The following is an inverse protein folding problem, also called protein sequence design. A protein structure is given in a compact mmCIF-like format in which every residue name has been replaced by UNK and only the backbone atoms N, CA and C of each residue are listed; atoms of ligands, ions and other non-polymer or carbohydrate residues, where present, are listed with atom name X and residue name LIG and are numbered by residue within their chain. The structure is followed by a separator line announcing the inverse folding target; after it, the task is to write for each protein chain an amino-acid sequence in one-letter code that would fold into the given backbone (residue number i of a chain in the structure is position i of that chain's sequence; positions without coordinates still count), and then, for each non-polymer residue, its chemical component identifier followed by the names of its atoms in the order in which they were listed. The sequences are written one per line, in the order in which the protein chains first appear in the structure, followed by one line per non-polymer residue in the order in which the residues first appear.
data_IF_446306011221
#
_entry.id   IF_446306011221
#
_cell.length_a   1.000
_cell.length_b   1.000
_cell.length_c   1.000
_cell.angle_alpha   90.00
_cell.angle_beta   90.00
_cell.angle_gamma   90.00
#
_symmetry.space_group_name_H-M   'P 1'
#
loop_
_entity.id
_entity.type
_entity.pdbx_description
1 polymer ?
#
# COMPACT_ATOMS: atom_id res chain seq x y z
N UNK A 1 -2.72 5.76 9.01
CA UNK A 1 -3.28 4.20 8.70
C UNK A 1 -2.45 3.77 7.33
N UNK A 2 -1.34 2.91 7.63
CA UNK A 2 -1.12 2.29 6.41
C UNK A 2 -1.52 1.42 5.21
N UNK A 3 -1.16 0.44 4.01
CA UNK A 3 -2.03 0.05 3.31
C UNK A 3 -0.94 -0.09 1.88
N UNK A 4 -1.78 -0.83 0.60
CA UNK A 4 -1.56 -0.47 -0.32
C UNK A 4 -2.14 0.09 -1.32
N UNK A 5 -1.77 1.04 -2.38
CA UNK A 5 -2.47 1.33 -3.64
C UNK A 5 -2.03 0.02 -4.59
N UNK A 6 -3.43 -0.75 -5.40
CA UNK A 6 -3.20 -1.51 -6.16
C UNK A 6 -3.76 -1.22 -7.25
N UNK A 7 -2.74 -1.19 -8.16
CA UNK A 7 -3.77 -0.97 -10.03
C UNK A 7 -4.23 -2.55 -10.42
N UNK A 8 -5.59 -2.76 -10.64
CA UNK A 8 -5.66 -3.45 -11.49
C UNK A 8 -5.56 -3.06 -13.05
N UNK A 9 -5.88 -4.53 -13.51
CA UNK A 9 -5.64 -4.74 -15.31
C UNK A 9 -7.70 -4.05 -15.68
N UNK A 10 -7.67 -3.62 -16.42
CA UNK A 10 -9.10 -2.56 -17.04
C UNK A 10 -10.14 -3.48 -17.69
N UNK A 11 -10.97 -3.47 -16.32
CA UNK A 11 -12.37 -4.71 -16.38
C UNK A 11 -11.84 -5.44 -15.46
N UNK A 12 -11.28 -5.49 -14.50
CA UNK A 12 -10.39 -6.57 -13.83
C UNK A 12 -10.84 -6.64 -12.52
N UNK A 13 -11.23 -5.64 -11.97
CA UNK A 13 -11.60 -4.94 -10.77
C UNK A 13 -11.74 -5.36 -9.70
N UNK A 14 -12.55 -6.88 -9.71
CA UNK A 14 -13.14 -7.51 -9.03
C UNK A 14 -12.19 -9.03 -8.99
N UNK A 15 -11.99 -9.17 -10.29
CA UNK A 15 -10.60 -10.69 -9.87
C UNK A 15 -9.52 -9.84 -9.31
N UNK A 16 -9.07 -9.05 -9.39
CA UNK A 16 -7.61 -8.14 -9.02
C UNK A 16 -7.75 -7.97 -7.40
N UNK A 17 -9.09 -7.71 -7.18
CA UNK A 17 -9.23 -7.32 -5.58
C UNK A 17 -9.54 -9.05 -4.73
N UNK A 18 -10.00 -9.59 -5.53
CA UNK A 18 -9.45 -11.46 -4.75
C UNK A 18 -7.88 -11.75 -5.17
N UNK A 19 -7.57 -11.58 -5.68
CA UNK A 19 -6.60 -12.25 -6.57
C UNK A 19 -5.04 -11.35 -5.19
N UNK A 20 -5.19 -9.97 -5.48
CA UNK A 20 -4.40 -9.17 -4.42
C UNK A 20 -4.71 -9.52 -3.11
N UNK A 21 -5.84 -9.45 -2.85
CA UNK A 21 -6.15 -9.65 -1.40
C UNK A 21 -5.62 -11.50 -0.99
N UNK A 22 -5.67 -12.33 -1.64
CA UNK A 22 -5.27 -13.44 -1.75
C UNK A 22 -3.38 -13.35 -1.15
N UNK A 23 -2.95 -12.92 -2.52
CA UNK A 23 -0.90 -12.14 -2.29
C UNK A 23 -0.95 -12.21 -0.98
N UNK A 24 -1.56 -10.33 -0.80
CA UNK A 24 -1.31 -10.12 1.14
C UNK A 24 -1.57 -10.86 2.11
N UNK A 25 -2.56 -11.95 1.62
CA UNK A 25 -2.55 -12.78 3.08
C UNK A 25 -1.80 -14.10 2.77
N UNK A 26 -1.21 -14.83 1.68
CA UNK A 26 0.19 -15.67 1.67
C UNK A 26 1.05 -14.96 1.89
N UNK A 27 1.36 -13.28 1.46
CA UNK A 27 2.83 -13.23 2.05
C UNK A 27 2.51 -12.82 3.81
N UNK A 28 1.38 -12.17 4.45
CA UNK A 28 1.32 -12.05 5.74
C UNK A 28 1.74 -13.59 6.27
N UNK A 29 0.94 -14.50 5.43
CA UNK A 29 1.35 -15.90 6.27
C UNK A 29 2.52 -16.64 6.04
N UNK A 30 3.74 -15.76 5.69
CA UNK A 30 4.86 -16.31 5.39
C UNK A 30 5.83 -15.52 6.41
N UNK A 31 5.34 -14.38 6.96
CA UNK A 31 5.97 -13.73 8.21
C UNK A 31 5.60 -13.80 9.36
N UNK A 32 4.16 -14.83 9.53
CA UNK A 32 4.30 -15.20 10.88
C UNK A 32 4.64 -16.45 10.88
N UNK A 33 5.73 -17.59 10.18
CA UNK A 33 6.52 -18.20 10.17
C UNK A 33 5.22 -19.74 10.38
N UNK A 34 6.17 -20.78 10.99
CA UNK A 34 5.46 -21.79 11.30
C UNK A 34 5.29 -21.43 12.92
N UNK A 35 3.30 -21.56 13.20
CA UNK A 35 3.18 -21.40 14.16
C UNK A 35 3.80 -22.29 15.16
N UNK A 36 4.40 -21.56 16.14
CA UNK A 36 4.83 -22.81 17.33
C UNK A 36 3.50 -22.72 17.89
N UNK A 37 3.20 -24.58 17.87
CA UNK A 37 2.37 -25.56 18.63
C UNK A 37 2.21 -24.84 19.92
N UNK A 38 1.94 -23.47 20.60
CA UNK A 38 2.27 -23.64 21.99
C UNK A 38 0.92 -24.36 22.47
N UNK A 39 1.54 -25.55 23.51
CA UNK A 39 0.50 -26.38 24.52
C UNK A 39 0.01 -25.51 25.36
N UNK A 40 -0.88 -24.56 25.26
CA UNK A 40 -1.29 -23.98 26.29
C UNK A 40 -2.09 -24.35 27.20
N UNK A 41 -1.99 -24.85 28.32
CA UNK A 41 -3.23 -25.19 29.22
C UNK A 41 -4.20 -24.32 30.03
N UNK A 42 -5.02 -23.78 28.60
CA UNK A 42 -6.38 -23.68 28.25
C UNK A 42 -7.46 -24.77 27.74
N UNK A 43 -8.90 -24.64 28.12
CA UNK A 43 -9.42 -25.25 27.81
C UNK A 43 -9.86 -25.56 25.96
N UNK A 44 -10.03 -26.59 25.29
CA UNK A 44 -10.08 -26.27 23.77
C UNK A 44 -11.49 -25.10 23.10
N UNK A 45 -12.31 -24.73 24.22
CA UNK A 45 -13.52 -24.00 23.82
C UNK A 45 -12.71 -22.50 23.71
N UNK A 46 -12.00 -22.23 25.16
CA UNK A 46 -11.31 -20.84 24.99
C UNK A 46 -10.46 -20.38 24.28
N UNK A 47 -9.64 -21.08 23.68
CA UNK A 47 -8.62 -21.20 22.59
C UNK A 47 -9.38 -21.18 21.24
N UNK A 48 -10.10 -21.99 21.04
CA UNK A 48 -11.04 -22.00 19.86
C UNK A 48 -12.22 -20.86 19.69
N UNK A 49 -12.28 -20.39 20.98
CA UNK A 49 -13.03 -18.74 21.05
C UNK A 49 -12.10 -17.12 20.89
N UNK A 50 -10.80 -17.23 21.15
CA UNK A 50 -9.73 -17.04 21.10
C UNK A 50 -9.34 -16.87 19.35
N UNK A 51 -8.77 -17.83 18.94
CA UNK A 51 -8.42 -18.37 17.34
C UNK A 51 -9.89 -17.66 16.39
N UNK A 52 -10.81 -17.87 16.84
CA UNK A 52 -12.32 -17.75 16.16
C UNK A 52 -12.55 -15.82 16.35
N UNK A 53 -11.86 -15.31 17.06
CA UNK A 53 -12.09 -13.91 17.48
C UNK A 53 -10.96 -13.08 16.67
N UNK A 54 -9.83 -13.49 16.91
CA UNK A 54 -8.35 -13.36 15.78
C UNK A 54 -8.65 -13.47 14.24
N UNK A 55 -9.10 -14.71 14.05
CA UNK A 55 -9.76 -14.54 12.71
C UNK A 55 -10.67 -14.03 11.89
N UNK A 56 -11.50 -13.56 12.68
CA UNK A 56 -12.78 -12.44 12.59
C UNK A 56 -11.96 -11.12 12.08
N UNK A 57 -11.15 -10.69 12.55
CA UNK A 57 -10.33 -9.23 12.03
C UNK A 57 -9.53 -9.70 10.94
N UNK A 58 -10.07 -8.74 9.77
CA UNK A 58 -9.98 -8.92 8.49
C UNK A 58 -8.40 -7.91 8.40
N UNK A 59 -7.44 -8.76 7.98
CA UNK A 59 -6.25 -8.64 8.28
C UNK A 59 -6.13 -7.18 6.70
N UNK A 60 -6.37 -7.12 6.00
CA UNK A 60 -6.65 -6.52 5.11
C UNK A 60 -7.70 -5.86 4.67
N UNK A 61 -8.29 -4.78 4.58
CA UNK A 61 -9.94 -3.80 4.72
C UNK A 61 -9.73 -2.79 2.96
N UNK A 62 -10.51 -3.44 1.99
CA UNK A 62 -10.88 -2.37 0.67
C UNK A 62 -11.59 -1.07 1.14
N UNK A 63 -10.72 -0.28 1.31
CA UNK A 63 -11.49 1.39 1.68
C UNK A 63 -12.50 1.97 0.38
N UNK A 64 -11.96 1.52 -0.61
CA UNK A 64 -12.79 2.22 -1.92
C UNK A 64 -12.56 1.81 -3.28
N UNK A 65 -13.36 2.94 -3.99
CA UNK A 65 -13.36 2.87 -5.51
C UNK A 65 -14.40 2.54 -6.19
N UNK A 66 -14.58 3.03 -6.95
CA UNK A 66 -16.06 2.85 -7.72
C UNK A 66 -15.84 1.06 -8.42
N UNK A 67 -17.27 0.46 -8.89
CA UNK A 67 -17.17 -0.72 -9.30
C UNK A 67 -16.46 -0.78 -10.97
N UNK A 68 -16.00 0.37 -11.44
CA UNK A 68 -15.58 0.24 -12.69
C UNK A 68 -14.27 1.69 -12.62
N UNK A 69 -13.33 1.48 -11.56
CA UNK A 69 -12.29 1.94 -11.53
C UNK A 69 -11.58 0.68 -10.87
N UNK A 70 -9.88 0.82 -11.43
CA UNK A 70 -9.10 -0.10 -11.88
C UNK A 70 -8.21 -0.05 -10.51
N UNK A 71 -8.46 0.84 -9.68
CA UNK A 71 -7.54 1.14 -8.60
C UNK A 71 -8.27 0.83 -7.34
N UNK A 72 -7.75 0.45 -6.16
CA UNK A 72 -7.76 -0.51 -5.18
C UNK A 72 -7.31 0.45 -3.47
N UNK A 73 -7.67 1.02 -3.03
CA UNK A 73 -6.82 1.38 -1.61
C UNK A 73 -7.13 0.21 -1.10
N UNK A 74 -6.09 -0.47 -0.24
CA UNK A 74 -6.52 -1.78 1.08
C UNK A 74 -5.41 -1.21 1.91
N UNK A 75 -6.43 -0.97 2.92
CA UNK A 75 -5.61 -0.53 4.49
C UNK A 75 -5.29 -2.56 5.20
N UNK A 76 -3.83 -2.24 5.67
CA UNK A 76 -3.15 -3.14 6.85
C UNK A 76 -3.92 -2.70 7.97
N UNK A 77 -4.88 -3.91 7.98
CA UNK A 77 -5.04 -4.21 9.48
C UNK A 77 -4.01 -5.07 10.61
N UNK A 78 -3.10 -5.78 9.54
CA UNK A 78 -1.94 -6.85 10.75
C UNK A 78 -1.04 -5.74 11.46
N UNK A 79 0.12 -7.01 12.07
CA UNK A 79 0.96 -6.28 12.72
C UNK A 79 2.44 -5.90 12.10
N UNK A 80 2.11 -6.11 10.78
CA UNK A 80 3.26 -6.42 10.00
C UNK A 80 3.43 -4.93 9.12
N UNK A 81 4.76 -4.13 9.31
CA UNK A 81 4.70 -2.63 7.99
C UNK A 81 4.31 -3.47 6.78
N UNK A 82 4.07 -2.17 6.16
CA UNK A 82 3.51 -2.57 4.68
C UNK A 82 4.93 -2.80 3.78
N UNK A 83 5.87 -2.51 4.10
CA UNK A 83 6.92 -2.80 3.14
C UNK A 83 7.57 -4.40 3.73
N UNK A 84 7.77 -4.55 4.87
CA UNK A 84 7.96 -6.41 5.04
C UNK A 84 6.62 -7.17 4.27
N UNK A 85 5.53 -6.26 4.02
CA UNK A 85 4.83 -7.51 3.54
C UNK A 85 5.06 -6.89 1.70
N UNK A 86 4.78 -6.51 1.49
CA UNK A 86 5.52 -5.79 0.44
C UNK A 86 7.00 -6.98 -0.25
N UNK A 87 8.07 -7.19 0.59
CA UNK A 87 8.95 -7.36 0.26
C UNK A 87 8.40 -9.23 -0.04
N UNK A 88 7.61 -9.76 1.31
CA UNK A 88 7.87 -11.14 1.22
C UNK A 88 6.78 -11.46 0.39
N UNK A 89 5.67 -10.35 -0.63
CA UNK A 89 4.82 -10.91 -1.82
C UNK A 89 5.71 -10.81 -2.80
N UNK A 90 6.65 -9.89 -3.13
CA UNK A 90 7.58 -10.41 -4.51
C UNK A 90 8.47 -11.00 -4.13
N UNK A 91 9.14 -11.70 -2.81
CA UNK A 91 9.48 -13.14 -2.49
C UNK A 91 8.84 -14.48 -3.01
N UNK A 92 7.61 -14.26 -3.08
CA UNK A 92 6.83 -15.53 -3.11
C UNK A 92 5.89 -15.37 -4.29
N UNK A 93 5.59 -14.00 -4.79
CA UNK A 93 4.73 -13.57 -6.08
C UNK A 93 5.49 -14.09 -7.60
N UNK A 94 5.23 -14.93 -8.00
CA UNK A 94 6.06 -15.29 -9.29
C UNK A 94 5.19 -14.35 -10.63
N UNK A 95 4.11 -14.42 -10.01
CA UNK A 95 2.87 -13.64 -11.67
C UNK A 95 1.40 -12.86 -10.84
N UNK A 96 1.20 -12.17 -11.62
CA UNK A 96 -0.49 -11.89 -11.52
C UNK A 96 -0.86 -11.51 -12.65
N UNK A 97 -2.24 -12.11 -12.85
CA UNK A 97 -3.14 -11.75 -14.21
C UNK A 97 -3.90 -10.37 -13.96
N UNK A 98 -4.57 -10.32 -13.06
CA UNK A 98 -5.26 -9.20 -12.69
C UNK A 98 -4.62 -7.85 -11.74
N UNK A 99 -3.86 -8.20 -11.61
CA UNK A 99 -3.08 -6.92 -10.46
C UNK A 99 -1.63 -6.57 -11.91
N UNK A 100 -2.06 -5.62 -11.84
CA UNK A 100 -0.63 -4.69 -12.80
C UNK A 100 0.45 -3.89 -11.55
N UNK A 101 -0.07 -3.75 -10.42
CA UNK A 101 1.08 -2.63 -9.45
C UNK A 101 0.68 -2.60 -8.31
N UNK A 102 1.24 -3.23 -7.31
CA UNK A 102 1.20 -2.82 -6.04
C UNK A 102 2.06 -1.67 -5.24
N UNK A 103 1.69 -0.98 -4.62
CA UNK A 103 2.36 0.11 -3.67
C UNK A 103 2.16 -0.01 -2.62
N UNK A 104 3.38 -0.29 -1.42
CA UNK A 104 2.98 0.01 -0.03
C UNK A 104 2.91 1.31 0.23
N UNK A 105 2.16 1.69 0.64
CA UNK A 105 2.15 3.15 1.49
C UNK A 105 1.79 3.05 3.20
N UNK A 106 2.79 4.29 3.69
CA UNK A 106 2.22 4.49 5.40
C UNK A 106 1.17 5.14 5.59
N UNK A 107 0.80 5.74 4.97
CA UNK A 107 -0.46 6.85 4.79
C UNK A 107 -1.87 6.76 4.01
N UNK A 108 -2.97 6.59 4.18
CA UNK A 108 -4.32 6.15 3.50
C UNK A 108 -5.18 7.25 4.58
N UNK A 109 -5.61 8.20 3.26
CA UNK A 109 -6.86 9.16 3.91
C UNK A 109 -7.46 9.91 2.89
N UNK A 110 -8.68 11.09 3.37
CA UNK A 110 -9.62 11.32 2.69
C UNK A 110 -9.06 13.01 2.35
N UNK A 111 -9.09 13.28 1.40
CA UNK A 111 -8.13 14.12 0.59
C UNK A 111 -8.66 15.30 1.32
N UNK A 112 -8.05 16.16 2.08
CA UNK A 112 -8.21 17.39 2.76
C UNK A 112 -6.64 18.34 2.27
N UNK A 113 -6.64 19.09 2.53
CA UNK A 113 -5.24 20.34 2.93
C UNK A 113 -4.32 19.76 4.46
N UNK A 114 -5.42 19.32 4.97
CA UNK A 114 -4.83 19.24 6.41
C UNK A 114 -4.58 17.84 7.07
N UNK A 115 -4.71 17.18 5.95
CA UNK A 115 -4.41 15.88 6.14
C UNK A 115 -3.19 15.19 5.34
N UNK A 116 -3.33 16.33 4.12
CA UNK A 116 -2.10 15.86 3.38
C UNK A 116 -1.10 16.53 3.71
N UNK A 117 -1.14 17.79 4.53
CA UNK A 117 0.29 18.33 5.36
C UNK A 117 0.47 17.49 6.07
N UNK A 118 -0.02 16.94 7.00
CA UNK A 118 0.39 16.20 7.74
C UNK A 118 0.65 14.25 7.95
N UNK A 119 0.41 13.90 6.80
CA UNK A 119 0.83 12.73 6.10
C UNK A 119 2.26 13.24 5.68
N UNK A 120 2.55 14.32 4.76
CA UNK A 120 3.62 14.37 4.61
C UNK A 120 4.59 15.00 5.31
N UNK A 121 4.17 15.43 6.47
CA UNK A 121 5.15 15.83 7.84
C UNK A 121 5.64 14.31 8.05
N UNK A 122 4.96 13.46 8.50
CA UNK A 122 5.07 11.99 8.89
C UNK A 122 5.36 11.43 8.18
N UNK A 123 5.73 11.81 6.80
CA UNK A 123 6.70 10.97 5.71
C UNK A 123 8.31 11.23 5.79
N UNK A 124 8.37 12.69 6.90
CA UNK A 124 9.77 13.03 6.76
C UNK A 124 10.57 12.24 7.58
N UNK A 125 10.15 11.36 8.78
CA UNK A 125 10.91 10.34 9.70
C UNK A 125 11.53 9.27 8.77
N UNK A 126 10.57 9.01 7.51
CA UNK A 126 11.28 7.94 6.69
C UNK A 126 12.43 8.17 5.57
N UNK A 127 12.90 9.50 5.92
CA UNK A 127 13.72 10.25 5.24
C UNK A 127 14.86 10.78 5.70
N UNK A 128 16.10 9.77 5.64
CA UNK A 128 17.10 10.64 6.63
C UNK A 128 17.90 12.21 6.50
N UNK A 129 18.36 12.39 7.34
CA UNK A 129 18.61 14.39 7.14
C UNK A 129 19.19 14.80 6.07
N UNK A 130 20.29 13.40 5.42
CA UNK A 130 21.05 13.84 4.50
C UNK A 130 20.70 13.10 3.77
N UNK A 131 19.56 12.40 2.76
CA UNK A 131 19.00 11.99 2.06
C UNK A 131 17.93 12.96 1.30
N UNK A 132 17.91 12.53 0.12
CA UNK A 132 17.22 13.39 -0.89
C UNK A 132 15.94 12.64 -1.64
N UNK A 133 14.78 13.79 -1.78
CA UNK A 133 13.86 12.78 -2.23
C UNK A 133 13.06 13.49 -4.06
N UNK A 134 12.51 12.76 -4.45
CA UNK A 134 11.45 13.02 -5.42
C UNK A 134 10.04 13.46 -5.51
N UNK A 135 9.28 14.01 -5.42
CA UNK A 135 7.67 13.20 -5.35
C UNK A 135 7.47 12.49 -6.90
N UNK A 136 6.45 11.61 -6.36
CA UNK A 136 5.96 11.08 -7.41
C UNK A 136 4.41 10.89 -7.57
N UNK A 137 3.56 11.83 -8.36
CA UNK A 137 2.32 11.97 -7.77
C UNK A 137 1.54 11.61 -8.91
N UNK A 138 0.06 11.04 -8.83
CA UNK A 138 -0.66 10.33 -9.93
C UNK A 138 -2.13 10.54 -9.12
N UNK A 139 -3.12 10.71 -10.21
CA UNK A 139 -3.98 11.65 -10.25
C UNK A 139 -5.33 10.91 -10.89
N UNK A 140 -5.98 10.12 -10.25
CA UNK A 140 -7.73 9.81 -11.12
C UNK A 140 -8.78 10.22 -10.33
N UNK A 141 -10.04 11.35 -11.44
CA UNK A 141 -10.82 11.34 -10.97
C UNK A 141 -10.68 12.43 -10.01
N UNK A 142 -9.85 13.40 -9.96
CA UNK A 142 -9.68 14.43 -8.84
C UNK A 142 -9.17 15.83 -9.78
N UNK A 143 -10.29 16.46 -10.46
CA UNK A 143 -9.83 17.88 -11.11
C UNK A 143 -10.03 18.70 -10.34
N UNK A 144 -10.77 18.95 -9.48
CA UNK A 144 -10.75 20.17 -8.51
C UNK A 144 -9.47 20.68 -7.43
N UNK A 145 -8.64 19.79 -7.74
CA UNK A 145 -7.02 20.30 -7.09
C UNK A 145 -6.03 20.04 -8.25
N UNK A 146 -4.92 21.01 -8.18
CA UNK A 146 -3.87 20.91 -9.54
C UNK A 146 -3.14 20.39 -8.72
N UNK A 147 -2.09 19.82 -9.62
CA UNK A 147 -1.23 18.97 -9.50
C UNK A 147 -0.16 19.47 -8.71
N UNK A 148 -0.06 20.80 -9.64
CA UNK A 148 1.08 21.73 -8.55
C UNK A 148 1.32 22.02 -7.19
N UNK A 149 -0.63 22.45 -7.11
CA UNK A 149 -1.00 22.94 -5.82
C UNK A 149 -0.30 21.29 -4.82
N UNK A 150 -0.51 20.39 -4.93
CA UNK A 150 -0.18 19.48 -4.42
C UNK A 150 1.01 18.84 -4.14
N UNK A 151 1.93 19.01 -5.45
CA UNK A 151 3.27 19.39 -4.98
C UNK A 151 4.26 20.22 -4.08
N UNK A 152 3.70 21.17 -4.31
CA UNK A 152 4.10 22.37 -3.80
C UNK A 152 3.64 21.79 -1.96
N UNK A 153 2.68 21.84 -1.68
CA UNK A 153 2.10 21.33 -0.27
C UNK A 153 3.25 19.97 -0.13
N UNK A 154 3.33 19.45 -0.43
CA UNK A 154 3.83 18.20 0.19
C UNK A 154 5.35 18.31 0.16
N UNK A 155 6.31 19.55 -1.42
CA UNK A 155 7.64 19.36 -0.67
C UNK A 155 7.71 20.53 0.19
N UNK A 156 6.93 21.56 0.73
CA UNK A 156 7.20 22.31 1.62
C UNK A 156 6.73 21.56 3.22
N UNK A 157 6.42 20.60 3.05
CA UNK A 157 6.12 19.72 4.34
C UNK A 157 7.43 18.79 4.42
N UNK A 158 8.09 18.72 3.97
CA UNK A 158 9.49 17.72 4.19
C UNK A 158 10.77 18.52 3.74
N UNK A 159 11.53 18.79 4.84
CA UNK A 159 12.33 19.51 5.01
C UNK A 159 13.68 18.93 4.83
N UNK A 160 13.69 18.40 3.38
CA UNK A 160 15.05 17.29 3.04
C UNK A 160 15.26 17.56 1.38
N UNK A 161 16.23 17.48 1.08
CA UNK A 161 16.93 17.67 -0.31
C UNK A 161 15.74 17.41 -1.25
N UNK A 162 15.44 18.27 -2.24
CA UNK A 162 14.61 17.74 -3.78
C UNK A 162 15.54 16.90 -4.60
N UNK A 163 15.75 16.04 -5.20
CA UNK A 163 16.56 15.22 -6.51
C UNK A 163 16.00 14.98 -7.54
N UNK A 164 15.26 15.41 -8.47
CA UNK A 164 14.60 14.57 -9.70
C UNK A 164 14.95 13.94 -10.51
N UNK A 165 16.36 13.83 -10.23
CA UNK A 165 17.31 12.58 -11.39
C UNK A 165 17.80 11.84 -10.35
N UNK A 166 18.38 11.43 -9.24
CA UNK A 166 18.72 10.71 -8.54
C UNK A 166 18.50 11.01 -7.31
N UNK A 167 18.00 10.80 -6.87
CA UNK A 167 17.05 10.73 -5.19
C UNK A 167 17.17 9.47 -4.54
N UNK A 168 17.41 9.36 -3.36
CA UNK A 168 17.59 8.24 -2.22
C UNK A 168 16.08 7.77 -2.15
N UNK A 169 14.90 8.56 -2.16
CA UNK A 169 13.55 8.11 -1.65
C UNK A 169 12.25 9.13 -2.51
N UNK A 170 11.81 8.01 -2.58
CA UNK A 170 10.31 8.73 -3.39
C UNK A 170 8.97 8.51 -3.08
N UNK A 171 8.90 9.87 -2.56
CA UNK A 171 7.46 10.31 -1.69
C UNK A 171 6.39 10.35 -2.86
N UNK A 172 5.88 8.94 -3.31
CA UNK A 172 4.29 8.41 -3.64
C UNK A 172 3.15 8.66 -3.68
N UNK A 173 2.67 9.74 -4.11
CA UNK A 173 1.39 10.50 -4.12
C UNK A 173 0.49 10.08 -4.45
N UNK A 174 -0.35 9.16 -4.72
CA UNK A 174 -1.84 8.31 -5.34
C UNK A 174 -2.93 8.95 -4.69
N UNK A 175 -3.74 9.61 -5.85
CA UNK A 175 -4.98 10.39 -5.34
C UNK A 175 -6.47 9.65 -6.28
N UNK A 176 -7.68 9.10 -6.11
CA UNK A 176 -8.09 8.30 -6.77
C UNK A 176 -9.28 8.85 -6.15
N UNK A 177 -10.09 10.04 -6.72
CA UNK A 177 -11.78 10.88 -5.95
C UNK A 177 -11.31 11.66 -4.96
N UNK A 178 -11.94 11.12 -3.95
CA UNK A 178 -11.85 11.31 -2.64
C UNK A 178 -10.58 10.72 -1.42
N UNK A 179 -9.22 9.41 -2.17
CA UNK A 179 -9.04 8.81 -1.09
C UNK A 179 -7.60 9.67 -1.53
N UNK A 180 -6.25 9.54 -1.17
CA UNK A 180 -5.11 10.36 -0.85
C UNK A 180 -4.41 8.99 -0.05
N UNK A 181 -3.26 8.42 -0.50
CA UNK A 181 -2.16 7.62 -0.23
C UNK A 181 -0.84 8.46 -0.40
N UNK A 182 0.15 8.40 0.89
CA UNK A 182 1.22 8.81 0.83
C UNK A 182 2.23 7.69 1.16
N UNK A 183 3.61 6.98 0.05
CA UNK A 183 4.57 6.60 0.44
C UNK A 183 5.60 6.91 0.62
N UNK A 184 6.59 6.58 1.21
CA UNK A 184 8.38 7.11 0.97
C UNK A 184 8.71 5.89 0.81
N UNK A 185 9.14 5.47 -0.36
CA UNK A 185 9.75 3.81 -1.03
C UNK A 185 11.28 4.27 -1.55
N UNK A 186 12.06 3.56 -1.54
CA UNK A 186 13.21 3.54 -2.39
C UNK A 186 12.92 3.35 -4.49
N UNK A 187 13.70 4.22 -4.48
CA UNK A 187 13.34 4.19 -6.11
C UNK A 187 13.95 2.49 -6.74
N UNK A 188 12.28 2.14 -7.42
CA UNK A 188 12.50 0.82 -8.14
C UNK A 188 12.55 1.28 -9.53
N UNK A 189 13.16 0.22 -10.52
CA UNK A 189 13.51 0.36 -11.72
C UNK A 189 11.84 0.15 -12.56
N UNK A 190 11.28 -1.06 -11.69
CA UNK A 190 10.01 -1.43 -12.49
C UNK A 190 8.44 -0.35 -12.10
N UNK A 191 9.39 0.49 -11.59
CA UNK A 191 8.08 1.36 -10.64
C UNK A 191 7.13 0.59 -9.83
N UNK A 192 7.29 -0.27 -9.14
CA UNK A 192 6.53 -1.85 -8.09
C UNK A 192 5.10 -2.03 -9.29
N UNK A 193 5.23 -2.00 -10.50
CA UNK A 193 4.88 -3.17 -11.22
C UNK A 193 5.23 -4.87 -10.94
N UNK A 194 3.77 -5.41 -11.27
CA UNK A 194 3.80 -6.99 -10.68
C UNK A 194 4.09 -7.40 -12.23
N UNK A 195 5.27 -8.60 -12.03
CA UNK A 195 5.31 -9.52 -13.44
C UNK A 195 3.93 -9.93 -13.52
N UNK A 196 3.45 -10.23 -15.24
CA UNK A 196 2.07 -10.13 -15.72
C UNK A 196 2.40 -11.51 -16.18
N UNK A 197 1.47 -12.51 -16.20
CA UNK A 197 1.36 -13.92 -17.22
C UNK A 197 0.93 -13.01 -19.04
N UNK A 198 1.86 -13.89 -19.44
CA UNK A 198 0.87 -13.75 -20.72
C UNK A 198 -0.35 -13.71 -20.79
N UNK A 199 -1.11 -13.37 -21.85
CA UNK A 199 -2.65 -13.45 -22.14
C UNK A 199 -2.86 -14.26 -23.31
N UNK A 200 -3.40 -15.25 -22.34
CA UNK A 200 -4.17 -16.08 -23.09
C UNK A 200 -5.16 -15.37 -24.22
N UNK A 201 -5.44 -15.25 -25.68
CA UNK A 201 -5.67 -14.41 -26.61
C UNK A 201 -6.99 -15.10 -26.86
#
# INVERSE_FOLDING_TARGET
MGGFVVTCVDGGRQNGMREVLMMLKMAAFHLEGPAEIASSAGGIREDLQRERAEAKKSEFTVLGGRRDSDILFIRNDTNYTEISIYNALITHTQRAEYVRRIIPVHSIFTLSVENLVKAAKESCELIGTQESFRISLSKRLCAHISSEFIIAKVAESIPRKVDLKTPDKVVMVEIAKDLCAIGVLHPCPGNYNIIRGPREQ
#
